data_IF_847347859885
#
_entry.id   IF_847347859885
#
_cell.length_a   1.000
_cell.length_b   1.000
_cell.length_c   1.000
_cell.angle_alpha   90.00
_cell.angle_beta   90.00
_cell.angle_gamma   90.00
#
_symmetry.space_group_name_H-M   'P 1'
#
loop_
_entity.id
_entity.type
_entity.pdbx_description
1 polymer ?
#
# COMPACT_ATOMS: atom_id res chain seq x y z
N UNK A 1 31.81 -0.31 1.73
CA UNK A 1 31.39 -0.29 3.08
C UNK A 1 30.34 -1.68 3.43
N UNK A 2 30.36 -2.32 4.44
CA UNK A 2 30.37 -4.13 4.29
C UNK A 2 28.68 -4.29 4.13
N UNK A 3 28.12 -4.82 2.90
CA UNK A 3 27.26 -5.51 2.48
C UNK A 3 27.10 -7.05 3.20
N UNK A 4 27.01 -6.82 4.76
CA UNK A 4 26.08 -8.76 4.85
C UNK A 4 25.52 -8.34 6.44
N UNK A 5 24.44 -7.65 6.22
CA UNK A 5 23.68 -7.62 7.31
C UNK A 5 22.80 -8.81 7.01
N UNK A 6 22.58 -10.35 7.95
CA UNK A 6 22.21 -11.04 8.36
C UNK A 6 20.76 -10.56 8.23
N UNK A 7 20.47 -11.87 7.37
CA UNK A 7 18.37 -11.35 7.62
C UNK A 7 17.88 -11.26 8.43
N UNK A 8 18.13 -11.55 9.93
CA UNK A 8 17.60 -10.96 11.03
C UNK A 8 17.58 -9.25 11.03
N UNK A 9 18.69 -8.55 10.98
CA UNK A 9 19.25 -7.34 11.00
C UNK A 9 18.63 -6.53 9.94
N UNK A 10 19.08 -7.06 8.69
CA UNK A 10 18.21 -6.40 7.85
C UNK A 10 16.92 -6.48 7.95
N UNK A 11 15.97 -7.21 8.41
CA UNK A 11 14.61 -7.22 8.74
C UNK A 11 14.20 -6.63 9.91
N UNK A 12 15.35 -6.34 11.00
CA UNK A 12 14.60 -5.26 11.56
C UNK A 12 15.18 -3.97 11.44
N UNK A 13 16.20 -3.82 10.45
CA UNK A 13 16.35 -2.62 10.13
C UNK A 13 15.13 -1.90 9.51
N UNK A 14 14.44 -2.93 8.36
CA UNK A 14 13.94 -2.53 7.07
C UNK A 14 12.18 -2.19 8.20
N UNK A 15 11.83 -2.92 9.35
CA UNK A 15 10.45 -3.02 10.16
C UNK A 15 10.63 -1.52 10.82
N UNK A 16 12.18 -1.34 11.31
CA UNK A 16 12.66 -0.03 12.19
C UNK A 16 11.86 1.34 11.03
N UNK A 17 12.68 1.06 9.92
CA UNK A 17 12.41 1.84 9.01
C UNK A 17 10.91 2.25 8.80
N UNK A 18 9.96 1.18 8.08
CA UNK A 18 8.59 0.86 7.87
C UNK A 18 7.66 1.47 8.99
N UNK A 19 8.48 1.55 10.28
CA UNK A 19 7.57 2.00 11.50
C UNK A 19 7.73 3.41 11.65
N UNK A 20 8.21 4.32 11.02
CA UNK A 20 8.24 5.61 11.14
C UNK A 20 7.68 5.95 9.68
N UNK A 21 7.84 5.50 9.02
CA UNK A 21 6.41 5.96 7.96
C UNK A 21 5.01 5.62 8.22
N UNK A 22 4.69 4.33 8.93
CA UNK A 22 3.54 3.77 9.27
C UNK A 22 2.89 4.81 10.75
N UNK A 23 3.71 5.41 11.25
CA UNK A 23 2.89 6.36 12.05
C UNK A 23 2.03 8.10 11.46
N UNK A 24 2.58 7.83 10.16
CA UNK A 24 2.45 8.59 9.10
C UNK A 24 0.64 8.34 8.66
N UNK A 25 0.62 7.31 8.63
CA UNK A 25 -0.61 6.67 7.90
C UNK A 25 -1.54 6.19 9.47
N UNK A 26 -1.47 6.54 10.81
CA UNK A 26 -2.41 5.86 11.69
C UNK A 26 -4.15 5.51 11.54
N UNK A 27 -4.80 6.67 10.89
CA UNK A 27 -5.61 6.84 10.46
C UNK A 27 -6.22 6.24 9.12
N UNK A 28 -5.25 5.80 8.23
CA UNK A 28 -5.55 5.48 6.90
C UNK A 28 -5.56 3.47 6.78
N UNK A 29 -6.20 3.49 5.95
CA UNK A 29 -6.28 1.89 5.73
C UNK A 29 -6.21 1.43 4.44
N UNK A 30 -5.64 0.47 4.68
CA UNK A 30 -4.73 -0.42 2.99
C UNK A 30 -6.02 -0.88 2.07
N UNK A 31 -6.22 -0.41 0.95
CA UNK A 31 -7.72 -0.60 0.29
C UNK A 31 -7.13 -1.12 -1.43
N UNK A 32 -7.57 -2.35 -1.61
CA UNK A 32 -6.53 -3.16 -2.79
C UNK A 32 -8.41 -2.91 -3.59
N UNK A 33 -7.63 -2.93 -5.38
CA UNK A 33 -8.70 -2.71 -6.14
C UNK A 33 -8.70 -3.71 -6.92
N UNK A 34 -10.41 -4.06 -7.73
CA UNK A 34 -10.55 -5.20 -7.99
C UNK A 34 -11.54 -4.62 -9.47
N UNK A 35 -11.51 -5.50 -10.23
CA UNK A 35 -12.09 -5.48 -11.82
C UNK A 35 -11.62 -4.96 -12.71
N UNK A 36 -11.16 -3.97 -13.24
CA UNK A 36 -10.33 -3.55 -14.51
C UNK A 36 -8.88 -4.44 -14.54
N UNK A 37 -8.27 -5.35 -15.49
CA UNK A 37 -6.85 -5.62 -15.25
C UNK A 37 -5.96 -4.12 -15.36
N UNK A 38 -6.19 -3.53 -15.29
CA UNK A 38 -5.36 -1.89 -15.15
C UNK A 38 -4.94 -1.77 -14.06
N UNK A 39 -5.68 -2.27 -13.13
CA UNK A 39 -5.83 -1.91 -11.49
C UNK A 39 -6.04 -2.92 -10.85
N UNK A 40 -6.37 -4.35 -11.36
CA UNK A 40 -6.82 -5.65 -10.53
C UNK A 40 -5.46 -5.75 -9.70
N UNK A 41 -5.72 -5.99 -8.41
CA UNK A 41 -4.25 -6.08 -7.69
C UNK A 41 -3.57 -5.22 -6.42
N UNK A 42 -4.00 -3.81 -7.41
CA UNK A 42 -3.27 -2.74 -6.98
C UNK A 42 -3.76 -2.30 -5.73
N UNK A 43 -2.41 -2.16 -4.92
CA UNK A 43 -3.29 -1.62 -3.26
C UNK A 43 -2.55 -0.38 -3.01
N UNK A 44 -3.57 0.32 -2.53
CA UNK A 44 -3.23 2.09 -1.86
C UNK A 44 -3.50 1.98 -0.47
N UNK A 45 -2.65 3.02 -0.02
CA UNK A 45 -3.61 3.44 1.60
C UNK A 45 -3.97 5.01 1.19
N UNK A 46 -4.97 5.12 2.39
CA UNK A 46 -6.05 6.02 2.32
C UNK A 46 -6.94 6.12 3.44
N UNK A 47 -7.69 7.17 3.65
CA UNK A 47 -8.35 7.52 5.09
C UNK A 47 -10.28 6.93 4.49
N UNK A 48 -10.17 6.25 3.55
CA UNK A 48 -11.70 6.19 3.19
C UNK A 48 -11.77 5.22 1.75
N UNK A 49 -12.49 4.86 1.18
CA UNK A 49 -13.21 4.08 0.12
C UNK A 49 -12.79 4.77 -0.97
N UNK A 50 -13.26 6.23 -0.77
CA UNK A 50 -13.64 7.00 -1.87
C UNK A 50 -11.86 7.66 -1.82
N UNK A 51 -11.40 7.92 -1.28
CA UNK A 51 -9.68 8.61 -1.28
C UNK A 51 -8.79 7.42 -1.95
N UNK A 52 -9.06 6.06 -2.12
CA UNK A 52 -8.49 5.04 -2.14
C UNK A 52 -8.85 4.95 -3.87
N UNK A 53 -9.99 5.37 -4.23
CA UNK A 53 -9.77 5.16 -5.43
C UNK A 53 -9.43 6.76 -6.35
N UNK A 54 -9.55 7.78 -5.83
CA UNK A 54 -9.11 8.74 -6.13
C UNK A 54 -7.35 8.74 -6.28
N UNK A 55 -6.74 7.81 -5.16
CA UNK A 55 -5.55 7.95 -5.28
C UNK A 55 -5.23 6.52 -6.86
N UNK A 56 -5.67 5.82 -6.71
CA UNK A 56 -5.78 5.02 -7.86
C UNK A 56 -6.01 5.53 -9.15
N UNK A 57 -7.11 6.27 -9.26
CA UNK A 57 -6.98 7.03 -10.83
C UNK A 57 -5.98 8.16 -11.00
N UNK A 58 -5.05 8.92 -9.77
CA UNK A 58 -4.07 9.12 -10.48
C UNK A 58 -2.82 8.55 -10.32
N UNK A 59 -2.57 7.50 -10.11
CA UNK A 59 -1.35 6.40 -10.72
C UNK A 59 -1.69 5.82 -11.85
N UNK A 60 -2.94 5.69 -12.24
CA UNK A 60 -3.25 4.72 -13.61
C UNK A 60 -3.98 5.91 -14.41
N UNK A 61 -3.38 6.03 -15.63
CA UNK A 61 -4.52 7.58 -16.68
C UNK A 61 -5.13 6.99 -17.36
N UNK A 62 -5.49 5.35 -17.48
CA UNK A 62 -6.82 5.18 -18.00
C UNK A 62 -6.96 3.44 -16.81
N UNK A 63 -7.93 3.99 -15.21
CA UNK A 63 -8.10 2.95 -14.60
C UNK A 63 -9.35 1.80 -14.76
N UNK A 64 -10.04 2.35 -15.82
CA UNK A 64 -11.27 1.16 -16.25
C UNK A 64 -11.97 1.22 -15.34
N UNK A 65 -13.24 0.35 -15.21
CA UNK A 65 -13.86 0.14 -13.79
C UNK A 65 -13.33 -1.15 -12.49
N UNK A 66 -13.61 -0.30 -11.54
CA UNK A 66 -12.90 -0.97 -10.36
C UNK A 66 -14.11 -0.51 -9.04
N UNK A 67 -13.87 -1.69 -8.21
CA UNK A 67 -14.04 -1.01 -7.27
C UNK A 67 -12.92 -1.52 -6.08
N UNK A 68 -13.07 -0.64 -4.90
CA UNK A 68 -11.92 -1.41 -3.59
C UNK A 68 -12.50 -1.69 -2.49
N UNK A 69 -11.40 -2.69 -1.99
CA UNK A 69 -11.85 -3.37 -0.73
C UNK A 69 -10.66 -3.20 0.55
N UNK A 70 -11.08 -3.24 1.71
CA UNK A 70 -10.44 -2.61 2.38
C UNK A 70 -9.56 -4.19 2.51
N UNK A 71 -8.51 -4.52 2.83
CA UNK A 71 -7.56 -5.48 3.17
C UNK A 71 -7.32 -5.61 4.38
N UNK A 72 -7.61 -6.72 4.35
CA UNK A 72 -7.77 -7.07 6.33
C UNK A 72 -6.28 -7.82 6.56
N UNK A 73 -5.63 -7.25 7.45
CA UNK A 73 -4.66 -7.68 8.04
C UNK A 73 -4.56 -9.19 8.92
N UNK A 74 -4.18 -10.42 8.36
CA UNK A 74 -4.26 -11.60 8.71
C UNK A 74 -3.19 -11.42 10.21
#
# INVERSE_FOLDING_TARGET
EEGDLSLPELEREVRGTLRTYATEFADAAAYRARGDPAVDGLVVVADSPAGARERIAELVDDPGQFEVQRVEQP
#
